data_IF_394299334358
#
_entry.id   IF_394299334358
#
_cell.length_a   1.000
_cell.length_b   1.000
_cell.length_c   1.000
_cell.angle_alpha   90.00
_cell.angle_beta   90.00
_cell.angle_gamma   90.00
#
_symmetry.space_group_name_H-M   'P 1'
#
loop_
_entity.id
_entity.type
_entity.pdbx_description
1 polymer ?
#
# COMPACT_ATOMS: atom_id res chain seq x y z
N UNK A 1 27.28 -0.77 -7.41
CA UNK A 1 26.17 -1.88 -7.95
C UNK A 1 25.27 -0.92 -8.53
N UNK A 2 24.81 -1.25 -9.60
CA UNK A 2 23.34 -0.82 -10.52
C UNK A 2 22.42 -1.12 -9.75
N UNK A 3 21.68 0.19 -8.93
CA UNK A 3 20.44 0.12 -8.27
C UNK A 3 19.39 -0.23 -9.36
N UNK A 4 18.51 -1.34 -9.25
CA UNK A 4 17.35 -1.95 -9.74
C UNK A 4 16.15 -1.69 -8.90
N UNK A 5 14.87 -0.86 -9.34
CA UNK A 5 13.85 -0.82 -8.53
C UNK A 5 12.62 -1.13 -9.81
N UNK A 6 12.07 -1.50 -8.52
CA UNK A 6 10.26 -2.07 -9.70
C UNK A 6 9.00 -1.57 -9.00
N UNK A 7 8.98 -0.32 -9.77
CA UNK A 7 6.96 -0.05 -9.88
C UNK A 7 6.31 -0.45 -9.84
N UNK A 8 5.92 -1.32 -9.45
CA UNK A 8 4.79 -2.36 -10.14
C UNK A 8 3.24 -2.02 -9.97
N UNK A 9 3.15 -0.54 -9.65
CA UNK A 9 1.77 -0.09 -9.55
C UNK A 9 1.77 0.78 -10.80
N UNK A 10 3.12 1.45 -11.36
CA UNK A 10 3.58 1.91 -12.70
C UNK A 10 3.66 1.15 -13.69
N UNK A 11 4.27 -0.13 -13.47
CA UNK A 11 4.37 -1.39 -14.44
C UNK A 11 5.45 -0.98 -14.90
N UNK A 12 6.55 -0.70 -14.63
CA UNK A 12 7.95 -1.07 -15.24
C UNK A 12 9.25 -1.16 -13.67
N UNK A 13 10.26 -1.26 -14.59
CA UNK A 13 11.15 -2.30 -13.58
C UNK A 13 12.49 -1.02 -14.24
N UNK A 14 12.53 -0.04 -13.13
CA UNK A 14 14.21 0.67 -13.45
C UNK A 14 15.48 0.83 -13.10
N UNK A 15 16.49 0.62 -14.39
CA UNK A 15 18.10 0.21 -13.28
C UNK A 15 18.15 2.08 -13.29
N UNK A 16 19.23 2.55 -12.32
CA UNK A 16 19.77 4.00 -12.01
C UNK A 16 20.42 3.80 -12.71
N UNK A 17 20.51 5.03 -13.47
CA UNK A 17 22.41 5.58 -13.88
C UNK A 17 23.26 5.78 -12.45
N UNK A 18 24.21 5.83 -12.99
CA UNK A 18 25.58 5.51 -11.59
C UNK A 18 25.37 6.82 -10.54
N UNK A 19 25.12 7.98 -11.64
CA UNK A 19 24.47 9.35 -10.79
C UNK A 19 23.76 9.64 -9.59
N UNK A 20 22.44 8.54 -9.45
CA UNK A 20 22.10 8.14 -8.44
C UNK A 20 22.49 7.51 -7.01
N UNK A 21 23.99 7.15 -7.34
CA UNK A 21 24.53 5.79 -6.37
C UNK A 21 24.70 7.03 -5.13
N UNK A 22 25.44 7.93 -5.16
CA UNK A 22 25.66 9.01 -4.36
C UNK A 22 25.10 10.47 -4.96
N UNK A 23 23.90 10.89 -4.18
CA UNK A 23 23.45 12.41 -5.05
C UNK A 23 24.11 13.12 -3.91
N UNK A 24 24.15 14.19 -4.04
CA UNK A 24 24.10 15.49 -3.25
C UNK A 24 23.57 16.04 -2.26
N UNK A 25 22.45 16.21 -2.88
CA UNK A 25 21.10 16.08 -2.81
C UNK A 25 20.23 14.81 -2.54
N UNK A 26 18.46 14.86 -1.99
CA UNK A 26 17.83 13.56 -1.88
C UNK A 26 16.77 13.75 -3.20
N UNK A 27 16.86 12.45 -3.99
CA UNK A 27 16.19 11.78 -4.80
C UNK A 27 14.88 11.08 -3.96
N UNK A 28 13.74 11.80 -4.12
CA UNK A 28 12.54 10.26 -3.87
C UNK A 28 11.29 10.18 -4.83
N UNK A 29 11.43 9.31 -5.18
CA UNK A 29 10.55 8.20 -6.08
C UNK A 29 9.02 8.39 -5.08
N UNK A 30 8.17 9.54 -5.54
CA UNK A 30 6.67 8.89 -5.01
C UNK A 30 5.78 8.29 -6.28
N UNK A 31 5.62 7.36 -5.99
CA UNK A 31 4.42 6.40 -7.36
C UNK A 31 3.15 6.62 -5.97
N UNK A 32 2.01 7.38 -6.91
CA UNK A 32 0.84 7.43 -6.40
C UNK A 32 -0.25 6.50 -7.55
N UNK A 33 0.11 5.42 -8.75
CA UNK A 33 -0.55 4.46 -8.97
C UNK A 33 -1.93 4.79 -10.25
N UNK A 34 -2.65 4.30 -10.13
CA UNK A 34 -4.02 4.65 -11.18
C UNK A 34 -4.19 6.08 -10.13
N UNK A 35 -4.98 6.66 -10.95
CA UNK A 35 -5.69 8.18 -10.76
C UNK A 35 -7.16 7.50 -11.11
N UNK A 36 -7.26 6.53 -11.27
CA UNK A 36 -9.14 6.46 -11.28
C UNK A 36 -9.61 6.49 -12.76
N UNK A 37 -9.08 7.12 -13.72
CA UNK A 37 -9.10 7.57 -15.15
C UNK A 37 -8.37 6.02 -16.30
N UNK A 38 -7.96 5.30 -15.94
CA UNK A 38 -6.79 4.83 -16.34
C UNK A 38 -5.62 5.91 -16.52
N UNK A 39 -5.30 6.90 -15.71
CA UNK A 39 -3.71 7.52 -15.80
C UNK A 39 -2.74 6.66 -14.24
N UNK A 40 -1.58 6.04 -14.88
CA UNK A 40 -0.94 5.72 -13.72
C UNK A 40 0.15 7.02 -13.82
N UNK A 41 0.53 7.24 -12.23
CA UNK A 41 0.88 8.33 -12.31
C UNK A 41 2.05 8.23 -10.62
N UNK A 42 3.18 9.05 -10.55
CA UNK A 42 4.60 8.88 -10.06
C UNK A 42 5.42 10.35 -10.37
N UNK A 43 5.80 10.73 -9.17
CA UNK A 43 6.59 11.94 -9.17
C UNK A 43 8.15 11.31 -8.13
N UNK A 44 9.10 11.85 -9.64
CA UNK A 44 10.46 12.04 -8.38
C UNK A 44 10.88 13.57 -8.02
N UNK A 45 10.68 13.57 -6.34
CA UNK A 45 11.55 14.48 -6.28
C UNK A 45 12.59 14.84 -5.76
N UNK A 46 13.39 16.57 -5.97
CA UNK A 46 14.59 16.41 -5.92
C UNK A 46 14.39 17.42 -4.51
N UNK A 47 15.22 17.58 -3.65
CA UNK A 47 15.36 17.96 -2.25
C UNK A 47 16.94 18.43 -2.14
N UNK A 48 16.97 19.66 -2.19
CA UNK A 48 18.42 20.65 -2.54
C UNK A 48 18.88 20.39 -1.05
N UNK A 49 19.25 19.91 -0.22
CA UNK A 49 19.62 19.50 1.24
C UNK A 49 20.50 18.20 1.43
N UNK A 50 21.44 18.65 2.11
CA UNK A 50 22.78 17.26 2.27
C UNK A 50 21.95 16.09 3.32
N UNK A 51 22.38 14.83 3.42
CA UNK A 51 21.81 14.18 4.07
C UNK A 51 22.19 14.41 5.58
N UNK A 52 23.31 14.83 5.86
CA UNK A 52 23.80 15.56 7.20
C UNK A 52 22.49 16.47 7.43
N UNK A 53 22.30 17.56 6.51
CA UNK A 53 20.83 18.53 6.63
C UNK A 53 20.06 17.67 7.03
N UNK A 54 19.04 16.81 7.06
CA UNK A 54 18.48 16.11 7.28
C UNK A 54 18.51 15.71 8.47
N UNK A 55 19.46 14.65 8.95
CA UNK A 55 19.75 14.24 10.25
C UNK A 55 19.75 15.57 11.46
N UNK A 56 20.12 16.24 10.94
CA UNK A 56 20.08 17.50 11.35
C UNK A 56 18.28 18.12 12.26
N UNK A 57 17.52 18.13 11.34
CA UNK A 57 15.88 18.82 11.37
C UNK A 57 15.60 17.81 12.02
N UNK A 58 15.96 16.47 11.79
CA UNK A 58 15.11 14.90 12.27
C UNK A 58 15.47 15.44 13.93
N UNK A 59 16.73 15.33 14.24
CA UNK A 59 17.27 15.37 15.56
C UNK A 59 16.03 16.20 16.05
N UNK A 60 15.96 18.04 15.59
CA UNK A 60 15.32 18.69 15.90
C UNK A 60 13.93 18.46 16.45
N UNK A 61 13.14 17.82 15.28
CA UNK A 61 12.23 17.39 15.21
C UNK A 61 11.71 16.28 16.63
N UNK A 62 12.55 15.12 16.66
CA UNK A 62 12.38 14.66 17.86
C UNK A 62 12.78 15.30 19.18
N UNK A 63 13.31 16.59 19.06
CA UNK A 63 13.31 17.08 20.84
C UNK A 63 12.44 18.68 20.64
N UNK A 64 11.34 18.37 19.53
CA UNK A 64 10.10 19.45 19.46
C UNK A 64 10.65 20.84 19.30
N UNK A 65 12.20 20.76 18.69
CA UNK A 65 13.06 22.18 18.39
C UNK A 65 12.67 22.94 17.10
N UNK A 66 12.28 21.96 16.34
CA UNK A 66 11.80 22.26 14.85
C UNK A 66 11.38 23.60 15.09
N UNK A 67 11.77 24.77 13.97
CA UNK A 67 11.35 25.59 14.08
C UNK A 67 9.86 25.81 12.54
N UNK A 68 9.24 26.88 12.57
CA UNK A 68 8.47 27.04 11.21
C UNK A 68 9.01 27.45 10.36
N UNK A 69 11.03 28.17 10.37
CA UNK A 69 11.88 28.60 9.18
C UNK A 69 11.99 27.38 9.05
N UNK A 70 12.86 25.99 9.52
CA UNK A 70 13.54 24.93 9.28
C UNK A 70 12.69 24.33 8.26
N UNK A 71 11.40 24.35 8.80
CA UNK A 71 10.19 23.72 7.59
C UNK A 71 10.12 24.52 6.70
N UNK A 72 10.03 25.81 6.55
CA UNK A 72 9.96 26.85 5.27
C UNK A 72 11.36 26.01 4.25
N UNK A 73 12.09 26.17 5.23
CA UNK A 73 13.54 25.76 4.43
C UNK A 73 13.70 24.41 3.48
N UNK A 74 13.07 23.50 4.23
CA UNK A 74 12.99 22.12 3.35
C UNK A 74 11.72 22.29 2.66
N UNK A 75 10.86 23.00 2.42
CA UNK A 75 9.47 22.92 1.48
C UNK A 75 10.25 24.05 0.53
N UNK A 76 10.82 24.65 0.55
CA UNK A 76 11.71 25.52 -0.47
C UNK A 76 12.77 25.05 -1.16
N UNK A 77 13.67 24.07 -0.62
CA UNK A 77 14.56 23.68 -1.00
C UNK A 77 13.84 21.94 -2.14
N UNK A 78 12.39 21.80 -1.70
CA UNK A 78 12.15 20.33 -3.11
C UNK A 78 11.17 21.30 -4.10
N UNK A 79 11.70 20.44 -5.05
CA UNK A 79 11.41 20.34 -6.52
C UNK A 79 10.76 19.12 -7.15
N UNK A 80 9.82 18.92 -7.83
CA UNK A 80 9.94 18.07 -8.37
C UNK A 80 10.75 17.76 -9.63
N UNK A 81 11.62 17.04 -9.52
CA UNK A 81 12.65 16.79 -10.51
C UNK A 81 12.00 15.76 -11.66
N UNK A 82 10.88 15.28 -12.12
CA UNK A 82 10.56 14.82 -13.37
C UNK A 82 8.86 14.46 -12.49
N UNK A 83 7.92 14.25 -13.29
CA UNK A 83 6.79 13.00 -13.16
C UNK A 83 7.01 12.13 -14.29
N UNK A 84 5.99 11.05 -14.10
CA UNK A 84 5.71 9.65 -15.10
C UNK A 84 4.32 9.64 -14.75
N UNK A 85 3.95 9.42 -16.40
CA UNK A 85 2.17 9.68 -16.32
C UNK A 85 2.19 8.20 -17.41
N UNK A 86 1.70 7.04 -17.21
CA UNK A 86 1.27 5.73 -18.22
C UNK A 86 -0.27 6.02 -18.14
N UNK A 87 -0.70 5.91 -19.97
CA UNK A 87 -1.56 6.58 -19.80
C UNK A 87 -2.16 5.29 -21.02
N UNK A 88 -3.56 4.85 -20.83
CA UNK A 88 -3.80 3.91 -21.58
C UNK A 88 -4.93 4.79 -22.60
N UNK A 89 -4.98 3.09 -23.67
CA UNK A 89 -6.02 4.01 -24.67
C UNK A 89 -5.15 4.44 -25.77
N UNK A 90 -3.94 4.57 -26.41
CA UNK A 90 -3.28 4.74 -27.04
C UNK A 90 -3.08 6.46 -27.57
N UNK A 91 -3.67 7.68 -26.51
CA UNK A 91 -3.74 8.56 -26.40
C UNK A 91 -2.14 9.22 -26.70
N UNK A 92 -2.56 10.53 -27.62
CA UNK A 92 -1.25 11.77 -27.78
C UNK A 92 -1.02 12.39 -26.58
N UNK A 93 0.06 13.19 -26.77
CA UNK A 93 0.25 14.47 -25.55
C UNK A 93 -0.92 15.45 -25.55
N UNK A 94 -1.60 15.48 -26.19
CA UNK A 94 -2.26 17.01 -26.34
C UNK A 94 -3.37 16.03 -25.06
N UNK A 95 -4.05 14.87 -25.30
CA UNK A 95 -5.12 14.49 -24.41
C UNK A 95 -4.82 14.23 -23.56
N UNK A 96 -3.62 13.80 -23.23
CA UNK A 96 -2.80 13.87 -21.82
C UNK A 96 -2.91 15.48 -20.54
N UNK A 97 -2.00 16.03 -21.79
CA UNK A 97 -1.96 17.71 -21.21
C UNK A 97 -3.54 17.99 -20.23
N UNK A 98 -4.70 17.85 -21.38
CA UNK A 98 -6.34 18.06 -21.18
C UNK A 98 -6.62 16.90 -19.43
N UNK A 99 -6.04 15.70 -19.77
CA UNK A 99 -6.71 14.87 -18.78
C UNK A 99 -6.23 15.38 -17.36
N UNK A 100 -4.53 15.64 -17.19
CA UNK A 100 -4.00 16.30 -16.49
C UNK A 100 -4.25 17.55 -16.10
N UNK A 101 -5.18 18.11 -16.74
CA UNK A 101 -5.49 19.99 -16.62
C UNK A 101 -4.06 21.04 -16.29
N UNK A 102 -3.37 20.26 -17.70
CA UNK A 102 -1.88 21.16 -17.95
C UNK A 102 -2.28 22.34 -18.84
N UNK A 103 -2.22 23.50 -18.20
CA UNK A 103 -2.88 25.23 -19.12
C UNK A 103 -1.62 25.61 -20.14
N UNK A 104 -2.57 25.77 -21.39
CA UNK A 104 -1.84 26.10 -22.55
C UNK A 104 -0.27 26.75 -22.54
N UNK A 105 1.14 26.47 -22.72
CA UNK A 105 1.85 27.35 -22.25
C UNK A 105 2.72 27.28 -21.01
N UNK A 106 2.32 26.22 -20.00
CA UNK A 106 2.35 26.45 -18.62
C UNK A 106 4.25 26.12 -18.58
N UNK A 107 5.14 25.47 -19.56
CA UNK A 107 6.25 25.35 -19.67
C UNK A 107 6.39 23.94 -19.72
N UNK A 108 5.40 22.72 -19.68
CA UNK A 108 5.31 21.88 -19.45
C UNK A 108 6.03 21.12 -20.91
N UNK A 109 6.81 19.38 -20.79
CA UNK A 109 7.23 18.77 -21.81
C UNK A 109 6.99 17.90 -21.63
N UNK A 110 6.35 17.22 -22.89
CA UNK A 110 6.12 15.61 -22.54
C UNK A 110 7.49 14.37 -23.33
N UNK A 111 8.35 13.95 -22.84
CA UNK A 111 8.70 13.34 -23.55
C UNK A 111 8.15 11.49 -23.51
N UNK A 112 7.99 10.84 -24.66
CA UNK A 112 7.67 9.47 -24.47
C UNK A 112 8.84 8.66 -24.31
N UNK A 113 8.41 7.91 -23.42
CA UNK A 113 10.01 7.32 -22.68
C UNK A 113 9.54 5.39 -22.88
N UNK A 114 8.30 5.42 -23.02
CA UNK A 114 8.28 3.80 -23.12
C UNK A 114 6.52 3.33 -23.60
N UNK A 115 6.63 1.61 -23.83
CA UNK A 115 5.00 1.09 -23.98
C UNK A 115 4.74 0.09 -23.22
N UNK A 116 3.45 -0.58 -23.06
CA UNK A 116 3.30 -1.79 -22.58
C UNK A 116 1.76 -1.98 -22.62
N UNK A 117 1.44 -2.63 -24.02
CA UNK A 117 0.26 -2.85 -24.76
C UNK A 117 -0.18 -1.30 -24.84
N UNK A 118 -1.47 -0.91 -24.38
CA UNK A 118 -2.18 0.05 -24.87
C UNK A 118 -1.58 1.24 -24.02
N UNK A 119 -0.98 0.96 -23.20
CA UNK A 119 -0.28 2.31 -22.19
C UNK A 119 1.20 2.97 -22.72
N UNK A 120 0.95 4.23 -22.76
CA UNK A 120 1.81 5.31 -23.13
C UNK A 120 2.58 5.55 -21.95
N UNK A 121 3.68 5.67 -22.20
CA UNK A 121 4.33 6.07 -20.52
C UNK A 121 4.91 7.46 -21.13
N UNK A 122 5.14 8.75 -20.24
CA UNK A 122 5.63 10.16 -20.88
C UNK A 122 6.38 10.60 -19.39
N UNK A 123 7.55 11.00 -20.03
CA UNK A 123 7.98 11.93 -18.64
C UNK A 123 7.39 12.87 -18.79
N UNK A 124 7.64 13.98 -17.76
CA UNK A 124 6.88 14.99 -17.81
C UNK A 124 7.75 16.35 -16.96
N UNK A 125 7.92 17.15 -17.45
CA UNK A 125 9.18 18.57 -16.72
C UNK A 125 8.25 19.34 -16.96
N UNK A 126 8.50 20.50 -16.04
CA UNK A 126 8.15 22.00 -16.33
C UNK A 126 9.67 23.00 -16.26
N UNK A 127 9.54 23.33 -17.43
CA UNK A 127 11.00 24.16 -17.76
C UNK A 127 11.48 25.41 -16.83
N UNK A 128 10.03 26.11 -17.03
CA UNK A 128 9.58 27.24 -16.35
C UNK A 128 9.74 27.39 -14.80
N UNK A 129 9.21 26.01 -14.21
CA UNK A 129 9.20 25.71 -12.83
C UNK A 129 11.08 25.17 -12.21
N UNK A 130 11.53 24.57 -13.25
CA UNK A 130 13.05 24.11 -13.38
C UNK A 130 14.16 25.16 -13.41
N UNK A 131 13.87 26.22 -13.85
CA UNK A 131 14.58 27.67 -14.03
C UNK A 131 14.71 28.10 -12.93
N UNK A 132 13.35 28.59 -12.35
CA UNK A 132 13.04 29.08 -11.17
C UNK A 132 13.76 28.72 -9.87
N UNK A 133 13.59 27.49 -9.70
CA UNK A 133 13.96 26.48 -8.62
C UNK A 133 15.43 26.35 -8.63
N UNK A 134 16.22 25.78 -9.93
CA UNK A 134 17.58 26.22 -10.00
C UNK A 134 18.41 27.45 -9.76
N UNK A 135 17.37 28.55 -9.78
CA UNK A 135 17.99 29.74 -9.28
C UNK A 135 17.71 30.25 -7.56
N UNK A 136 16.85 29.74 -6.94
CA UNK A 136 16.95 29.38 -5.18
C UNK A 136 17.40 28.65 -4.90
N UNK A 137 18.44 27.53 -5.20
CA UNK A 137 19.04 26.88 -4.66
C UNK A 137 20.85 27.14 -4.96
N UNK A 138 21.66 26.43 -4.01
CA UNK A 138 23.13 26.17 -4.62
C UNK A 138 23.77 26.13 -6.09
N UNK A 139 24.34 26.36 -6.66
CA UNK A 139 24.79 25.98 -7.87
C UNK A 139 25.06 24.89 -8.07
N UNK A 140 25.61 24.02 -7.06
CA UNK A 140 26.12 22.12 -6.88
C UNK A 140 24.79 21.85 -6.75
N UNK A 141 23.65 22.11 -5.91
CA UNK A 141 22.60 21.51 -6.17
C UNK A 141 22.05 21.44 -7.90
N UNK A 142 21.61 23.08 -7.78
CA UNK A 142 21.10 23.38 -9.51
C UNK A 142 21.74 22.56 -10.80
N UNK A 143 23.40 22.77 -10.62
CA UNK A 143 23.61 21.46 -11.66
C UNK A 143 23.92 19.76 -11.78
N UNK A 144 23.95 19.33 -10.38
CA UNK A 144 23.27 18.21 -10.02
C UNK A 144 21.51 17.96 -10.45
N UNK A 145 20.63 18.88 -10.03
CA UNK A 145 19.39 18.30 -10.85
C UNK A 145 18.94 18.55 -12.28
N UNK A 146 19.51 18.89 -13.35
CA UNK A 146 19.83 19.01 -14.20
C UNK A 146 20.32 17.72 -14.98
N UNK A 147 21.56 17.25 -14.42
CA UNK A 147 22.21 15.86 -14.49
C UNK A 147 21.54 14.63 -14.35
N UNK A 148 20.70 14.74 -12.82
CA UNK A 148 20.04 13.60 -12.45
C UNK A 148 18.50 13.79 -13.46
N UNK A 149 18.03 15.12 -14.02
CA UNK A 149 17.06 14.81 -14.54
C UNK A 149 17.04 14.48 -15.98
N UNK A 150 17.81 14.69 -16.51
CA UNK A 150 18.56 14.06 -17.50
C UNK A 150 18.60 12.50 -17.85
N UNK A 151 19.27 12.51 -17.12
CA UNK A 151 19.56 10.63 -16.80
C UNK A 151 18.74 9.85 -16.62
N UNK A 152 17.70 10.66 -15.26
CA UNK A 152 16.50 10.14 -15.13
C UNK A 152 15.95 9.73 -16.64
N UNK A 153 15.40 10.61 -17.25
CA UNK A 153 14.64 10.41 -18.45
C UNK A 153 15.32 9.01 -19.43
N UNK A 154 16.89 9.07 -19.66
CA UNK A 154 17.87 8.40 -20.70
C UNK A 154 17.23 7.16 -19.92
N UNK A 155 17.52 7.00 -18.59
CA UNK A 155 17.14 5.40 -17.98
C UNK A 155 15.66 4.93 -18.10
N UNK A 156 14.78 6.16 -18.15
CA UNK A 156 13.46 5.71 -18.26
C UNK A 156 13.36 5.01 -19.57
N UNK A 157 13.96 6.20 -20.68
CA UNK A 157 13.56 5.03 -22.18
C UNK A 157 14.01 3.80 -22.27
N UNK A 158 14.80 3.44 -21.30
CA UNK A 158 15.19 2.35 -21.59
C UNK A 158 14.87 0.79 -20.32
N UNK A 159 13.86 1.79 -19.76
CA UNK A 159 13.59 0.98 -18.14
C UNK A 159 12.13 -0.22 -19.21
N UNK A 160 12.54 -1.64 -18.12
CA UNK A 160 11.61 -2.66 -18.84
C UNK A 160 10.09 -2.18 -18.46
N UNK A 161 9.08 -2.44 -19.27
CA UNK A 161 7.79 -1.94 -18.90
C UNK A 161 6.80 -3.29 -18.99
N UNK A 162 6.30 -3.50 -17.77
CA UNK A 162 5.68 -5.16 -17.58
C UNK A 162 4.69 -4.83 -17.29
N UNK A 163 3.97 -3.73 -17.46
CA UNK A 163 2.68 -3.10 -17.09
C UNK A 163 2.08 -3.04 -15.91
N UNK A 164 1.35 -2.11 -15.29
CA UNK A 164 0.88 -1.85 -13.96
C UNK A 164 0.72 -3.10 -13.19
N UNK A 165 0.53 -3.78 -12.16
CA UNK A 165 0.76 -4.93 -11.44
C UNK A 165 -0.13 -4.17 -10.08
N UNK A 166 -1.67 -4.50 -10.02
CA UNK A 166 -2.27 -3.98 -8.83
C UNK A 166 -2.43 -5.16 -8.07
N UNK A 167 -2.21 -5.23 -6.83
CA UNK A 167 -2.23 -6.22 -6.09
C UNK A 167 -3.44 -7.42 -6.12
N UNK A 168 -3.87 -8.41 -6.39
CA UNK A 168 -5.14 -8.92 -6.22
C UNK A 168 -6.34 -9.04 -7.59
N UNK A 169 -5.13 -7.70 -9.10
CA UNK A 169 -5.80 -7.90 -9.99
C UNK A 169 -6.34 -9.22 -10.73
N UNK A 170 -5.45 -9.92 -10.46
CA UNK A 170 -5.58 -11.46 -11.11
C UNK A 170 -7.02 -12.44 -10.50
N UNK A 171 -7.36 -11.66 -9.20
CA UNK A 171 -8.70 -12.21 -8.71
C UNK A 171 -9.72 -11.58 -8.99
N UNK A 172 -9.72 -11.11 -9.95
CA UNK A 172 -11.09 -9.74 -10.57
C UNK A 172 -11.59 -10.82 -11.34
N UNK A 173 -12.86 -10.97 -11.42
CA UNK A 173 -13.59 -12.16 -11.87
C UNK A 173 -13.39 -13.33 -11.74
N UNK A 174 -12.65 -13.85 -10.92
CA UNK A 174 -12.48 -14.97 -9.83
C UNK A 174 -14.16 -15.52 -9.23
N UNK A 175 -14.05 -17.01 -9.14
CA UNK A 175 -15.64 -16.80 -7.99
C UNK A 175 -15.18 -17.46 -6.91
N UNK A 176 -15.48 -16.89 -5.91
CA UNK A 176 -14.91 -17.55 -4.71
C UNK A 176 -15.74 -18.57 -4.24
N UNK A 177 -15.36 -19.70 -3.93
CA UNK A 177 -16.31 -20.90 -3.54
C UNK A 177 -15.73 -21.35 -2.25
N UNK A 178 -17.00 -21.45 -0.88
CA UNK A 178 -16.17 -22.61 0.22
C UNK A 178 -17.29 -23.14 0.69
N UNK A 179 -16.86 -24.01 2.00
CA UNK A 179 -17.87 -24.37 3.22
C UNK A 179 -16.88 -24.19 4.11
N UNK A 180 -17.94 -23.93 4.94
CA UNK A 180 -16.62 -23.31 6.47
C UNK A 180 -17.98 -23.42 7.47
N UNK A 181 -17.67 -22.93 8.41
CA UNK A 181 -18.78 -22.34 9.61
C UNK A 181 -18.72 -20.71 10.00
N UNK A 182 -20.29 -20.97 10.48
CA UNK A 182 -19.59 -19.40 11.38
C UNK A 182 -19.20 -19.54 12.45
N UNK A 183 -18.69 -18.37 12.98
CA UNK A 183 -18.44 -18.28 14.57
C UNK A 183 -19.02 -19.28 15.82
N UNK A 184 -20.47 -19.30 15.52
CA UNK A 184 -21.09 -20.05 16.45
C UNK A 184 -21.13 -21.23 16.24
N UNK A 185 -20.10 -22.10 14.97
CA UNK A 185 -20.45 -23.71 14.82
C UNK A 185 -20.94 -23.91 13.57
N UNK A 186 -22.36 -23.46 13.06
CA UNK A 186 -23.62 -23.37 12.52
C UNK A 186 -22.48 -23.48 10.89
N UNK A 187 -22.97 -24.47 10.22
CA UNK A 187 -22.04 -24.65 8.71
C UNK A 187 -22.88 -23.87 7.91
N UNK A 188 -22.11 -23.32 7.04
CA UNK A 188 -22.25 -22.30 5.91
C UNK A 188 -21.33 -22.35 4.42
N UNK A 189 -22.26 -22.29 3.85
CA UNK A 189 -22.31 -22.87 2.32
C UNK A 189 -21.86 -21.33 1.67
N UNK A 190 -20.84 -20.97 0.79
CA UNK A 190 -20.71 -19.65 0.15
C UNK A 190 -22.08 -19.46 -0.74
N UNK A 191 -22.35 -19.98 -1.62
CA UNK A 191 -23.46 -20.36 -2.50
C UNK A 191 -24.80 -19.23 -1.82
N UNK A 192 -25.33 -20.14 -0.57
CA UNK A 192 -26.29 -19.67 0.19
C UNK A 192 -26.05 -17.94 0.79
N UNK A 193 -24.95 -17.63 1.25
CA UNK A 193 -24.29 -16.56 1.35
C UNK A 193 -24.59 -15.37 -0.05
N UNK A 194 -24.42 -15.77 -0.56
CA UNK A 194 -24.08 -14.58 -1.64
C UNK A 194 -25.20 -15.10 -2.81
N UNK A 195 -25.95 -15.60 -2.97
CA UNK A 195 -27.11 -16.28 -3.00
C UNK A 195 -28.60 -15.30 -2.78
N UNK A 196 -28.02 -14.86 -1.72
CA UNK A 196 -28.78 -13.55 -0.58
C UNK A 196 -29.03 -12.51 -1.12
N UNK A 197 -27.99 -11.83 -1.88
CA UNK A 197 -28.06 -10.31 -2.18
C UNK A 197 -27.22 -10.29 -3.41
N UNK A 198 -27.53 -8.93 -4.09
CA UNK A 198 -26.60 -8.62 -5.14
C UNK A 198 -25.60 -8.36 -5.20
N UNK A 199 -24.85 -7.78 -4.27
CA UNK A 199 -23.50 -7.62 -3.81
C UNK A 199 -23.48 -8.01 -2.43
N UNK A 200 -22.20 -8.84 -1.92
CA UNK A 200 -21.58 -9.00 -0.44
C UNK A 200 -20.16 -8.48 -0.57
N UNK A 201 -20.21 -7.54 0.34
CA UNK A 201 -18.62 -7.00 0.79
C UNK A 201 -17.77 -8.36 1.69
N UNK A 202 -16.92 -8.69 1.02
CA UNK A 202 -16.27 -9.62 2.71
C UNK A 202 -15.11 -8.48 3.01
N UNK A 203 -15.17 -9.31 4.21
CA UNK A 203 -13.98 -8.32 4.99
C UNK A 203 -13.19 -9.38 6.05
N UNK A 204 -11.95 -9.41 5.91
CA UNK A 204 -10.81 -10.45 6.15
C UNK A 204 -10.06 -9.70 7.60
N UNK A 205 -10.34 -10.03 8.70
CA UNK A 205 -9.82 -9.69 9.73
C UNK A 205 -9.07 -10.20 10.75
N UNK A 206 -8.97 -9.56 11.72
CA UNK A 206 -8.39 -10.94 13.11
C UNK A 206 -7.96 -10.24 14.35
N UNK A 207 -8.19 -10.82 15.40
CA UNK A 207 -8.55 -10.40 16.75
C UNK A 207 -7.19 -9.41 16.98
N UNK A 208 -6.14 -9.49 16.49
CA UNK A 208 -5.05 -9.27 16.90
C UNK A 208 -4.37 -7.61 15.83
N UNK A 209 -5.70 -7.35 14.70
CA UNK A 209 -5.33 -6.62 14.19
C UNK A 209 -5.98 -5.52 14.54
N UNK A 210 -5.25 -4.11 14.98
CA UNK A 210 -5.20 -2.70 15.20
C UNK A 210 -6.75 -1.92 15.01
N UNK A 211 -6.11 -2.25 12.85
CA UNK A 211 -6.97 -1.16 12.24
C UNK A 211 -7.97 -1.99 12.17
N UNK A 212 -8.24 -3.25 11.92
CA UNK A 212 -9.20 -3.83 11.94
C UNK A 212 -10.31 -3.72 13.01
N UNK A 213 -10.35 -3.91 14.53
CA UNK A 213 -10.68 -3.36 15.84
C UNK A 213 -11.63 -2.27 15.36
N UNK A 214 -10.51 -1.21 15.13
CA UNK A 214 -11.08 0.09 14.63
C UNK A 214 -12.19 0.75 13.80
N UNK A 215 -12.65 -0.21 12.48
CA UNK A 215 -13.41 -0.33 11.74
C UNK A 215 -14.59 -1.40 11.63
N UNK A 216 -14.18 -2.20 12.50
CA UNK A 216 -15.67 -2.90 12.70
C UNK A 216 -16.99 -2.39 12.92
N UNK A 217 -16.86 -1.62 13.94
CA UNK A 217 -17.89 -1.01 14.53
C UNK A 217 -18.72 -0.23 13.62
N UNK A 218 -18.09 0.43 12.45
CA UNK A 218 -18.21 1.07 11.04
C UNK A 218 -19.15 0.49 10.36
N UNK A 219 -18.18 -0.53 10.09
CA UNK A 219 -18.78 -1.86 9.08
C UNK A 219 -19.96 -2.32 9.40
N UNK A 220 -20.55 -2.40 10.82
CA UNK A 220 -21.98 -3.05 11.13
C UNK A 220 -22.77 -2.26 10.93
N UNK A 221 -22.40 -0.78 11.18
CA UNK A 221 -23.39 0.34 10.41
C UNK A 221 -23.61 0.55 9.17
N UNK A 222 -22.67 0.22 8.31
CA UNK A 222 -22.80 0.21 7.12
C UNK A 222 -23.56 -1.19 7.00
N UNK A 223 -23.44 -2.62 7.03
CA UNK A 223 -24.09 -3.88 7.09
C UNK A 223 -26.01 -3.03 7.12
N UNK A 224 -25.99 -2.34 8.19
CA UNK A 224 -27.38 -1.87 8.69
C UNK A 224 -28.11 -1.03 7.75
N UNK A 225 -26.70 -0.04 6.96
CA UNK A 225 -27.83 0.36 5.65
C UNK A 225 -27.94 -0.15 3.95
N UNK A 226 -26.90 -1.35 4.23
CA UNK A 226 -27.45 -2.07 2.79
C UNK A 226 -28.25 -3.09 2.76
N UNK A 227 -28.77 -3.47 3.86
CA UNK A 227 -30.08 -4.24 4.02
C UNK A 227 -31.04 -3.89 2.70
N UNK A 228 -30.81 -2.61 3.08
CA UNK A 228 -32.27 -1.60 1.88
C UNK A 228 -31.52 -1.76 0.46
N UNK A 229 -30.65 -2.05 0.40
CA UNK A 229 -30.16 -1.84 -0.82
C UNK A 229 -29.86 -3.93 -1.53
N UNK A 230 -30.34 -4.36 -0.74
CA UNK A 230 -30.09 -5.33 -1.36
C UNK A 230 -28.74 -5.87 -1.62
N UNK A 231 -27.66 -6.04 -0.22
CA UNK A 231 -26.17 -5.53 0.01
C UNK A 231 -25.93 -6.33 1.22
N UNK A 232 -24.52 -7.07 1.50
CA UNK A 232 -24.43 -6.82 3.38
C UNK A 232 -23.19 -7.16 3.55
N UNK A 233 -22.64 -7.19 4.31
CA UNK A 233 -21.27 -7.09 4.74
C UNK A 233 -21.60 -8.80 5.77
N UNK A 234 -20.30 -9.15 5.01
CA UNK A 234 -19.69 -10.90 6.32
C UNK A 234 -18.13 -10.64 6.72
N UNK A 235 -18.20 -10.97 7.29
CA UNK A 235 -16.54 -11.14 8.19
C UNK A 235 -16.00 -12.23 8.12
N UNK A 236 -14.56 -12.53 7.41
CA UNK A 236 -13.89 -13.56 8.21
C UNK A 236 -12.80 -13.55 8.90
N UNK A 237 -13.17 -14.25 10.52
CA UNK A 237 -12.24 -13.88 11.05
C UNK A 237 -11.02 -15.09 10.87
N UNK A 238 -9.77 -14.05 10.52
CA UNK A 238 -8.61 -15.17 10.11
C UNK A 238 -7.96 -15.78 10.52
N UNK A 239 -7.99 -15.50 12.55
CA UNK A 239 -7.50 -16.39 13.49
C UNK A 239 -8.68 -17.12 14.14
N UNK A 240 -9.84 -16.93 13.87
CA UNK A 240 -11.01 -17.45 14.81
C UNK A 240 -10.75 -18.98 15.35
N UNK A 241 -9.63 -19.65 14.56
CA UNK A 241 -9.69 -21.17 14.58
C UNK A 241 -8.90 -21.59 15.77
N UNK A 242 -8.31 -20.39 16.09
CA UNK A 242 -7.64 -20.71 17.24
C UNK A 242 -7.68 -19.79 18.49
N UNK A 243 -8.92 -18.57 18.35
CA UNK A 243 -9.29 -17.30 18.85
C UNK A 243 -10.57 -17.07 18.86
N UNK A 244 -11.47 -18.16 18.79
CA UNK A 244 -13.13 -17.97 18.60
C UNK A 244 -13.43 -17.55 20.13
N UNK A 245 -12.92 -17.01 21.13
CA UNK A 245 -13.53 -16.58 22.45
C UNK A 245 -13.17 -14.88 22.12
N UNK A 246 -11.95 -14.48 21.67
CA UNK A 246 -12.17 -13.57 21.60
C UNK A 246 -12.53 -12.67 20.03
N UNK A 247 -12.79 -13.91 19.61
CA UNK A 247 -13.46 -13.06 18.16
C UNK A 247 -14.87 -12.91 18.54
N UNK A 248 -15.63 -13.89 19.26
CA UNK A 248 -16.77 -13.60 19.72
C UNK A 248 -16.92 -12.44 20.41
N UNK A 249 -16.19 -12.29 21.64
CA UNK A 249 -16.15 -10.92 22.56
C UNK A 249 -16.00 -9.69 21.66
N UNK A 250 -14.90 -9.74 20.76
CA UNK A 250 -15.22 -8.78 19.58
C UNK A 250 -16.47 -8.54 18.71
N UNK A 251 -17.33 -9.58 18.31
CA UNK A 251 -18.35 -9.12 17.82
C UNK A 251 -19.51 -8.49 18.73
N UNK A 252 -19.44 -9.05 20.21
CA UNK A 252 -19.78 -8.72 20.98
C UNK A 252 -19.95 -7.00 21.07
N UNK A 253 -18.43 -6.88 21.53
CA UNK A 253 -18.18 -5.33 22.23
C UNK A 253 -18.41 -4.75 20.73
N UNK A 254 -18.31 -4.52 19.58
CA UNK A 254 -18.75 -3.66 18.47
C UNK A 254 -19.97 -4.41 18.19
N UNK A 255 -21.10 -4.46 18.54
CA UNK A 255 -21.90 -5.07 18.01
C UNK A 255 -22.32 -5.07 16.72
N UNK A 256 -21.65 -6.27 16.02
CA UNK A 256 -21.52 -6.80 14.99
C UNK A 256 -22.90 -7.78 14.75
N UNK A 257 -23.39 -7.57 13.66
CA UNK A 257 -25.42 -7.98 13.47
C UNK A 257 -25.13 -8.45 12.20
N UNK A 258 -23.81 -8.46 11.12
CA UNK A 258 -23.01 -9.41 9.73
C UNK A 258 -22.65 -10.95 10.50
N UNK A 259 -22.84 -11.88 9.55
CA UNK A 259 -22.41 -13.25 9.91
C UNK A 259 -20.65 -12.79 10.06
N UNK A 260 -20.09 -13.35 10.82
CA UNK A 260 -18.16 -13.97 10.95
C UNK A 260 -18.34 -15.59 10.89
N UNK A 261 -17.72 -15.78 10.40
CA UNK A 261 -17.19 -16.79 9.37
C UNK A 261 -15.54 -17.49 10.37
N UNK A 262 -15.32 -18.79 10.59
CA UNK A 262 -13.81 -19.42 10.37
C UNK A 262 -13.17 -19.28 8.78
N UNK A 263 -12.03 -19.07 8.98
CA UNK A 263 -11.37 -19.75 7.87
C UNK A 263 -11.28 -21.14 6.85
N UNK A 264 -11.27 -20.66 5.59
CA UNK A 264 -12.21 -22.32 4.74
C UNK A 264 -10.51 -22.79 4.02
N UNK A 265 -10.70 -23.94 3.70
CA UNK A 265 -9.79 -24.38 2.70
C UNK A 265 -9.70 -23.61 1.54
N UNK A 266 -8.40 -23.15 1.14
CA UNK A 266 -8.51 -22.79 0.23
C UNK A 266 -8.58 -21.06 -0.12
N UNK A 267 -8.65 -20.63 1.60
CA UNK A 267 -8.19 -19.48 1.74
C UNK A 267 -7.18 -18.11 1.08
N UNK A 268 -6.21 -19.38 1.07
CA UNK A 268 -4.96 -18.58 0.87
C UNK A 268 -4.76 -18.56 -0.97
N UNK A 269 -5.66 -18.79 -1.32
CA UNK A 269 -5.65 -18.39 -3.02
C UNK A 269 -6.18 -17.13 -3.06
N UNK A 270 -6.55 -16.22 -2.31
CA UNK A 270 -7.10 -14.85 -1.86
C UNK A 270 -5.65 -14.33 -1.89
N UNK A 271 -4.27 -14.63 -1.57
CA UNK A 271 -3.47 -14.07 -1.45
C UNK A 271 -3.31 -12.85 -0.11
N UNK A 272 -4.20 -12.79 0.74
CA UNK A 272 -4.02 -12.18 2.02
C UNK A 272 -2.80 -11.87 2.40
N UNK A 273 -2.10 -10.60 2.28
CA UNK A 273 -0.72 -10.82 2.66
C UNK A 273 -0.78 -9.91 4.14
N UNK A 274 -1.87 -8.43 4.17
CA UNK A 274 -2.31 -7.39 5.07
C UNK A 274 -3.41 -8.06 5.82
N UNK A 275 -3.98 -7.09 6.89
CA UNK A 275 -5.02 -6.93 7.21
C UNK A 275 -5.53 -5.69 7.81
N UNK A 276 -6.79 -5.39 7.18
CA UNK A 276 -7.74 -6.14 6.92
C UNK A 276 -7.69 -5.88 5.34
N UNK A 277 -8.68 -6.83 4.78
CA UNK A 277 -8.08 -7.05 3.05
C UNK A 277 -9.94 -6.79 2.83
N UNK A 278 -10.61 -6.31 2.23
CA UNK A 278 -12.29 -6.37 1.52
C UNK A 278 -12.28 -6.92 0.18
N UNK A 279 -12.99 -8.16 -0.30
CA UNK A 279 -13.26 -8.22 -1.78
C UNK A 279 -15.27 -7.10 -1.83
N UNK A 280 -15.14 -6.88 -2.44
CA UNK A 280 -16.70 -7.37 -3.20
C UNK A 280 -16.92 -8.71 -4.34
N UNK A 281 -18.17 -9.09 -3.71
CA UNK A 281 -18.47 -10.34 -4.66
C UNK A 281 -20.22 -10.17 -5.13
N UNK A 282 -20.51 -10.81 -6.22
CA UNK A 282 -22.04 -10.81 -6.69
C UNK A 282 -22.53 -11.78 -6.38
N UNK A 283 -24.04 -12.41 -6.86
CA UNK A 283 -24.25 -13.39 -6.33
C UNK A 283 -24.20 -14.64 -6.65
N UNK A 284 -23.04 -14.94 -7.39
CA UNK A 284 -22.23 -15.91 -7.99
C UNK A 284 -21.20 -15.92 -7.30
N UNK A 285 -20.75 -15.55 -6.38
CA UNK A 285 -19.17 -15.43 -5.75
C UNK A 285 -18.14 -14.39 -6.34
N UNK A 286 -18.31 -14.08 -7.39
CA UNK A 286 -17.49 -13.75 -8.61
C UNK A 286 -17.22 -12.51 -7.94
N UNK A 287 -15.78 -12.18 -7.85
CA UNK A 287 -14.94 -11.03 -7.23
C UNK A 287 -14.86 -9.66 -8.28
N UNK A 288 -15.77 -8.74 -7.83
CA UNK A 288 -16.31 -7.54 -8.66
C UNK A 288 -15.56 -6.40 -8.99
N UNK A 289 -14.53 -6.29 -7.83
CA UNK A 289 -13.35 -5.11 -8.13
C UNK A 289 -11.84 -5.58 -7.24
N UNK A 290 -10.89 -4.86 -7.82
CA UNK A 290 -9.86 -4.94 -6.86
C UNK A 290 -10.01 -5.41 -5.72
N UNK A 291 -9.05 -6.18 -4.41
CA UNK A 291 -9.29 -6.15 -3.01
C UNK A 291 -8.87 -4.78 -2.55
N UNK A 292 -9.63 -4.02 -1.86
CA UNK A 292 -9.34 -2.71 -0.67
C UNK A 292 -8.45 -3.87 0.31
N UNK A 293 -7.15 -3.21 0.35
CA UNK A 293 -6.02 -3.23 1.24
C UNK A 293 -5.96 -2.77 2.26
N UNK A 294 -5.92 -2.85 3.49
CA UNK A 294 -6.41 -1.95 4.96
C UNK A 294 -7.74 -1.25 4.89
N UNK A 295 -7.56 -0.08 6.01
CA UNK A 295 -8.88 0.28 5.91
C UNK A 295 -8.81 1.72 4.91
N UNK A 296 -9.81 2.26 4.20
CA UNK A 296 -9.81 3.31 3.39
C UNK A 296 -9.77 4.39 4.09
N UNK A 297 -9.53 5.61 3.43
CA UNK A 297 -9.09 6.98 3.95
C UNK A 297 -10.18 7.32 4.22
N UNK A 298 -11.22 6.96 3.62
CA UNK A 298 -12.84 7.69 4.13
C UNK A 298 -13.57 6.24 4.04
N UNK A 299 -14.12 5.65 5.28
CA UNK A 299 -14.97 4.36 5.55
C UNK A 299 -16.10 4.07 4.40
N UNK A 300 -16.67 5.48 4.47
CA UNK A 300 -18.04 5.91 3.24
C UNK A 300 -17.85 4.85 1.63
N UNK A 301 -16.45 4.76 1.43
CA UNK A 301 -15.82 4.56 0.18
C UNK A 301 -16.50 2.89 0.17
N UNK A 302 -16.79 1.97 1.15
CA UNK A 302 -16.79 0.89 0.71
C UNK A 302 -18.69 1.00 0.58
N UNK A 303 -19.60 1.85 0.46
CA UNK A 303 -20.90 2.16 0.37
C UNK A 303 -20.77 2.31 -1.08
N UNK A 304 -19.85 3.65 -1.44
CA UNK A 304 -19.69 4.18 -2.67
C UNK A 304 -19.55 3.26 -3.81
N UNK A 305 -18.62 2.41 -3.78
CA UNK A 305 -18.46 0.96 -4.34
C UNK A 305 -19.68 -0.03 -4.50
N UNK A 306 -20.18 0.03 -3.17
CA UNK A 306 -21.63 -1.17 -3.77
C UNK A 306 -22.20 -0.34 -4.49
N UNK A 307 -22.56 0.93 -3.81
CA UNK A 307 -23.61 1.55 -5.10
C UNK A 307 -23.00 1.96 -6.25
N UNK A 308 -21.72 1.95 -6.51
CA UNK A 308 -21.51 2.00 -8.02
C UNK A 308 -21.34 0.06 -8.83
N UNK A 309 -21.15 -0.41 -8.10
CA UNK A 309 -21.78 -2.03 -8.48
C UNK A 309 -22.83 -2.53 -8.62
N UNK A 310 -24.15 -1.92 -8.10
CA UNK A 310 -25.61 -1.65 -8.33
C UNK A 310 -26.18 -1.56 -9.34
N UNK A 311 -25.70 0.06 -9.10
CA UNK A 311 -25.97 1.08 -10.42
C UNK A 311 -26.00 0.47 -12.39
N UNK A 312 -24.64 -0.50 -11.99
CA UNK A 312 -23.96 -1.53 -12.92
C UNK A 312 -25.13 -2.46 -13.53
N UNK A 313 -25.72 -3.16 -12.65
CA UNK A 313 -26.05 -4.01 -12.84
C UNK A 313 -25.14 -5.51 -12.61
N UNK A 314 -25.06 -5.39 -11.05
CA UNK A 314 -24.13 -6.29 -10.56
C UNK A 314 -24.18 -8.42 -11.48
N UNK A 315 -24.66 -8.34 -12.19
CA UNK A 315 -24.91 -9.64 -12.76
C UNK A 315 -23.97 -9.45 -13.76
N UNK A 316 -23.83 -8.40 -14.44
CA UNK A 316 -23.41 -8.27 -15.92
C UNK A 316 -21.59 -7.46 -15.95
N UNK A 317 -21.60 -6.34 -14.65
CA UNK A 317 -20.91 -5.53 -14.40
C UNK A 317 -19.38 -6.06 -14.88
N UNK A 318 -18.43 -5.37 -15.85
CA UNK A 318 -16.83 -5.03 -16.06
C UNK A 318 -16.47 -4.95 -14.15
N UNK A 319 -15.24 -5.58 -14.29
CA UNK A 319 -14.38 -5.49 -13.18
C UNK A 319 -14.55 -3.74 -13.09
N UNK A 320 -14.95 -3.21 -11.93
CA UNK A 320 -14.42 -1.84 -11.96
C UNK A 320 -13.08 -1.61 -11.69
N UNK A 321 -12.15 -0.68 -12.41
CA UNK A 321 -11.00 -0.25 -11.51
C UNK A 321 -11.23 1.11 -10.82
N UNK A 322 -11.73 1.07 -9.48
CA UNK A 322 -11.37 1.99 -8.64
C UNK A 322 -9.66 1.71 -7.85
N UNK A 323 -9.33 2.04 -7.68
CA UNK A 323 -7.02 1.81 -7.52
C UNK A 323 -7.75 2.56 -6.24
N UNK A 324 -7.34 1.77 -4.74
CA UNK A 324 -6.30 2.31 -3.61
C UNK A 324 -5.14 2.47 -4.05
N UNK A 325 -4.24 3.48 -4.06
CA UNK A 325 -3.24 3.26 -4.41
C UNK A 325 -2.54 2.51 -3.71
N UNK A 326 -1.45 1.70 -5.01
CA UNK A 326 -0.65 0.59 -4.20
C UNK A 326 0.54 1.81 -4.42
N UNK A 327 1.21 2.24 -3.09
CA UNK A 327 1.97 2.93 -2.76
C UNK A 327 3.00 2.07 -2.44
N UNK A 328 4.62 2.75 -2.58
CA UNK A 328 5.56 2.05 -3.11
C UNK A 328 6.08 0.82 -1.51
N UNK A 329 6.09 -0.15 -1.59
CA UNK A 329 6.66 -1.25 -0.73
C UNK A 329 8.11 -1.31 -0.77
N UNK A 330 8.65 -0.59 0.09
CA UNK A 330 9.88 -1.14 0.66
C UNK A 330 9.97 -2.32 1.61
N UNK A 331 11.08 -3.25 1.76
CA UNK A 331 11.46 -4.48 2.27
C UNK A 331 11.94 -4.04 3.64
N UNK A 332 11.18 -3.89 4.78
CA UNK A 332 12.04 -3.77 6.13
C UNK A 332 11.99 -5.18 6.70
N UNK A 333 12.97 -5.37 7.19
CA UNK A 333 13.53 -6.57 8.22
C UNK A 333 13.67 -6.63 9.42
N UNK A 334 12.50 -7.66 9.77
CA UNK A 334 12.73 -7.62 11.22
C UNK A 334 13.91 -8.65 11.93
N UNK A 335 14.94 -8.42 12.40
CA UNK A 335 16.21 -9.63 12.89
C UNK A 335 16.09 -9.73 14.21
N UNK A 336 16.06 -10.99 14.54
CA UNK A 336 15.77 -11.62 16.11
C UNK A 336 16.85 -12.56 16.26
N UNK A 337 17.45 -11.73 17.29
CA UNK A 337 18.90 -13.11 17.89
C UNK A 337 18.66 -12.77 19.49
N UNK A 338 19.30 -13.71 19.78
CA UNK A 338 19.60 -13.85 21.28
C UNK A 338 20.68 -12.90 22.07
N UNK A 339 20.66 -13.04 23.03
CA UNK A 339 21.79 -11.98 23.84
C UNK A 339 23.10 -12.48 23.86
N UNK A 340 23.43 -13.37 23.08
CA UNK A 340 24.97 -13.47 22.33
C UNK A 340 24.81 -13.59 21.16
N UNK A 341 23.52 -13.21 20.40
CA UNK A 341 23.84 -12.72 19.05
C UNK A 341 23.34 -13.45 17.92
N UNK A 342 23.40 -15.08 18.48
CA UNK A 342 22.45 -16.07 17.83
C UNK A 342 21.33 -15.89 17.11
N UNK A 343 21.20 -15.87 16.18
CA UNK A 343 19.72 -15.63 15.11
C UNK A 343 18.46 -16.91 15.56
N UNK A 344 17.39 -16.33 16.31
CA UNK A 344 16.40 -17.30 16.40
C UNK A 344 15.40 -17.07 15.38
N UNK A 345 15.12 -18.19 15.39
CA UNK A 345 14.29 -18.87 14.27
C UNK A 345 12.82 -19.06 14.91
N UNK A 346 12.03 -18.95 14.20
CA UNK A 346 10.52 -19.34 14.45
C UNK A 346 9.47 -18.33 15.37
N UNK A 347 9.95 -17.18 15.32
CA UNK A 347 9.56 -16.07 16.31
C UNK A 347 8.60 -15.31 15.88
N UNK A 348 7.11 -15.54 15.48
CA UNK A 348 5.74 -14.57 15.24
C UNK A 348 5.89 -13.08 15.87
N UNK A 349 6.17 -12.30 14.52
CA UNK A 349 6.30 -10.89 14.60
C UNK A 349 5.07 -10.37 14.30
N UNK A 350 4.37 -9.56 14.55
CA UNK A 350 3.54 -7.94 13.89
C UNK A 350 3.97 -6.98 13.92
N UNK A 351 4.05 -6.80 12.35
CA UNK A 351 4.37 -5.06 12.00
C UNK A 351 3.09 -4.56 11.44
N UNK A 352 3.08 -3.94 12.23
CA UNK A 352 1.55 -2.79 11.96
C UNK A 352 1.37 -1.26 11.43
N UNK A 353 1.09 -0.40 11.09
CA UNK A 353 0.56 0.91 10.55
C UNK A 353 -0.70 1.11 11.46
N UNK A 354 -1.01 2.29 10.65
CA UNK A 354 -2.84 2.77 11.34
C UNK A 354 -3.40 2.29 10.95
N UNK A 355 -3.02 1.87 9.68
CA UNK A 355 -4.56 1.42 8.09
C UNK A 355 -4.35 -0.26 8.23
N UNK A 356 -2.88 -1.15 8.55
CA UNK A 356 -2.97 -2.36 8.42
C UNK A 356 -1.68 -2.68 9.35
N UNK A 357 -2.05 -4.25 8.95
CA UNK A 357 -0.87 -5.25 10.30
C UNK A 357 -0.82 -6.21 9.22
N UNK A 358 0.33 -6.67 9.31
CA UNK A 358 1.14 -8.35 8.87
C UNK A 358 1.70 -8.82 10.05
N UNK A 359 1.88 -10.36 9.65
CA UNK A 359 1.85 -11.15 10.59
C UNK A 359 3.28 -12.31 9.65
N UNK A 360 4.50 -11.85 10.27
CA UNK A 360 5.28 -12.59 9.82
C UNK A 360 5.98 -13.39 10.59
N UNK A 361 6.69 -14.68 10.55
CA UNK A 361 7.60 -15.83 11.25
C UNK A 361 9.03 -15.49 10.64
N UNK A 362 10.32 -15.25 11.51
CA UNK A 362 11.70 -15.32 11.18
C UNK A 362 12.27 -16.71 10.80
N UNK A 363 12.74 -16.95 9.95
CA UNK A 363 13.62 -17.83 9.28
C UNK A 363 14.68 -18.77 10.12
N UNK A 364 15.76 -19.41 9.58
CA UNK A 364 16.69 -19.78 9.81
C UNK A 364 17.83 -18.92 10.04
N UNK A 365 17.88 -17.84 9.78
CA UNK A 365 18.51 -16.28 9.51
C UNK A 365 18.16 -15.21 10.65
N UNK A 366 17.17 -15.56 11.38
CA UNK A 366 16.52 -15.09 12.33
C UNK A 366 15.45 -13.89 11.70
N UNK A 367 15.18 -14.21 10.29
CA UNK A 367 14.86 -12.97 9.67
C UNK A 367 13.30 -12.73 9.16
N UNK A 368 12.82 -11.74 9.68
CA UNK A 368 11.26 -11.97 8.67
C UNK A 368 10.78 -10.44 8.18
N UNK A 369 10.47 -10.49 6.87
CA UNK A 369 10.18 -9.58 5.77
C UNK A 369 9.16 -9.32 5.49
N UNK A 370 9.40 -7.60 5.72
CA UNK A 370 7.57 -7.21 5.32
C UNK A 370 7.68 -5.96 4.60
N UNK A 371 6.95 -6.30 3.24
CA UNK A 371 6.83 -5.47 2.11
C UNK A 371 5.78 -4.40 3.02
N UNK A 372 6.59 -3.19 3.01
CA UNK A 372 5.97 -1.91 3.62
C UNK A 372 5.96 -1.11 2.81
N UNK A 373 4.98 0.29 2.68
CA UNK A 373 4.64 1.78 2.46
C UNK A 373 5.63 2.58 3.15
N UNK A 374 6.58 3.85 2.80
CA UNK A 374 6.62 4.89 3.68
C UNK A 374 5.89 4.67 4.91
N UNK A 375 5.81 4.74 5.98
CA UNK A 375 5.12 5.88 6.74
C UNK A 375 5.46 4.89 8.52
N UNK A 376 4.15 5.23 9.53
CA UNK A 376 4.83 4.75 10.79
C UNK A 376 4.40 3.23 10.98
N UNK A 377 5.12 2.38 11.33
CA UNK A 377 4.94 0.99 11.42
C UNK A 377 5.72 1.01 13.34
N UNK A 378 5.20 -0.11 13.86
CA UNK A 378 5.21 -1.23 14.88
C UNK A 378 5.52 -2.38 14.98
N UNK A 379 6.04 -3.05 15.56
CA UNK A 379 6.89 -4.53 15.51
C UNK A 379 6.50 -4.76 16.69
N UNK A 380 5.61 -6.03 17.04
CA UNK A 380 5.28 -6.75 18.78
C UNK A 380 5.58 -8.15 18.35
N UNK A 381 5.96 -8.73 18.99
CA UNK A 381 6.56 -10.00 19.43
C UNK A 381 5.48 -10.93 20.17
N UNK A 382 4.93 -11.98 18.79
CA UNK A 382 3.33 -12.54 19.82
C UNK A 382 3.52 -13.60 19.95
N UNK A 383 5.00 -14.49 19.63
CA UNK A 383 4.92 -15.97 19.90
C UNK A 383 6.97 -16.40 19.83
N UNK A 384 7.04 -16.81 20.79
CA UNK A 384 8.17 -17.33 21.15
C UNK A 384 8.51 -18.71 20.90
N UNK A 385 9.60 -19.16 20.08
CA UNK A 385 10.23 -20.61 20.98
C UNK A 385 10.56 -20.81 21.80
N UNK A 386 10.14 -22.41 22.02
CA UNK A 386 10.17 -22.60 24.14
C UNK A 386 11.76 -21.94 24.02
N UNK A 387 12.41 -21.30 25.53
CA UNK A 387 13.72 -21.16 25.96
C UNK A 387 13.89 -19.80 25.63
N UNK A 388 12.90 -18.61 25.39
CA UNK A 388 13.12 -17.36 25.30
C UNK A 388 11.86 -16.79 26.33
N UNK A 389 12.31 -15.79 26.71
CA UNK A 389 11.44 -14.42 27.27
C UNK A 389 11.07 -13.60 26.84
N UNK A 390 9.49 -13.58 26.48
CA UNK A 390 8.43 -12.58 25.88
C UNK A 390 8.54 -11.31 26.45
N UNK A 391 9.09 -10.86 25.05
CA UNK A 391 8.82 -9.72 24.80
C UNK A 391 7.64 -8.67 25.12
N UNK A 392 6.94 -8.16 25.60
CA UNK A 392 6.01 -7.00 26.07
C UNK A 392 6.49 -5.57 25.38
N UNK A 393 7.20 -5.74 24.94
CA UNK A 393 7.66 -4.24 24.37
C UNK A 393 7.54 -3.97 22.89
N UNK A 394 7.27 -2.90 22.51
CA UNK A 394 6.52 -2.24 20.75
C UNK A 394 7.90 -1.79 20.48
N UNK A 395 8.40 -2.04 19.22
CA UNK A 395 9.69 -1.65 18.53
C UNK A 395 9.08 -1.25 17.21
N UNK A 396 9.80 0.71 17.30
CA UNK A 396 9.33 1.62 16.70
C UNK A 396 10.21 1.06 15.29
N UNK A 397 9.52 1.55 13.82
CA UNK A 397 9.80 0.81 12.53
C UNK A 397 10.73 2.35 12.35
N UNK A 398 11.90 2.11 12.03
CA UNK A 398 12.71 3.39 11.48
C UNK A 398 11.68 4.20 10.28
N UNK A 399 11.83 5.45 10.04
CA UNK A 399 11.44 5.85 9.12
C UNK A 399 11.18 5.49 7.59
N UNK A 400 12.66 5.14 7.56
CA UNK A 400 12.86 5.08 6.08
C UNK A 400 13.09 3.26 6.02
N UNK A 401 12.38 2.45 6.91
CA UNK A 401 11.95 0.79 6.46
C UNK A 401 13.04 0.17 6.63
N UNK A 402 14.29 1.31 7.65
CA UNK A 402 15.64 0.06 7.59
C UNK A 402 15.06 -1.46 8.57
N UNK A 403 16.00 -2.10 8.68
CA UNK A 403 16.06 -3.45 10.17
C UNK A 403 15.70 -2.67 11.10
N UNK A 404 14.70 -3.44 11.61
CA UNK A 404 14.09 -3.79 12.83
C UNK A 404 15.01 -4.65 13.53
N UNK A 405 16.02 -4.20 14.88
CA UNK A 405 16.23 -5.11 15.30
C UNK A 405 16.12 -5.84 16.67
N UNK A 406 15.56 -7.27 17.20
CA UNK A 406 15.04 -7.16 18.80
C UNK A 406 16.29 -8.21 18.91
N UNK A 407 16.51 -8.18 20.60
CA UNK A 407 17.12 -9.27 21.37
C UNK A 407 16.46 -10.11 21.95
N UNK A 408 16.56 -11.12 22.36
CA UNK A 408 15.80 -11.89 22.97
C UNK A 408 16.65 -12.65 23.85
N UNK A 409 16.07 -12.91 25.10
CA UNK A 409 16.70 -12.86 26.59
C UNK A 409 16.27 -14.72 26.51
N UNK A 410 17.39 -15.42 26.97
CA UNK A 410 17.13 -16.57 27.54
C UNK A 410 16.28 -16.92 28.54
N UNK A 411 14.98 -17.85 28.76
CA UNK A 411 14.63 -18.08 30.00
C UNK A 411 15.37 -18.67 31.02
#
# INVERSE_FOLDING_TARGET
MAITETFHNMGFRLTYPDVFNHPKGIVSPMSIGDTGDGIYFMMYNYIAVTEEDVKAMRSKSETGELSNEDSLKLADAMSSLLQVAGIGGGQGSKEIAEKLKIEKGSGDSFTEIGRYKDITYYAITNRNSDEKYMKTIEPVFAEEFRILQTSLIDALKNAEYIGPQIPGAELVGKTIRFETRDIDGNPVKSEDLFSAHDITMINIWATWCGPCKKELEELGNIHRRLEKKNAAVIGICDDAAEKAADCKALIAEKNLSYINLLPYEGMDELAVESLPTTFFVNRKGTIMTYPVIGVPGDITDYEKTIDSLLAEGAADAKPVSETNAAEQRNTCRVIVSDDIGNPVAGVTVQFCSDITCMMGKTDAEGIASFAAEKGKYTVHVQKLPEGYETSAEEFAVPADLTDVKITLKKA
#
